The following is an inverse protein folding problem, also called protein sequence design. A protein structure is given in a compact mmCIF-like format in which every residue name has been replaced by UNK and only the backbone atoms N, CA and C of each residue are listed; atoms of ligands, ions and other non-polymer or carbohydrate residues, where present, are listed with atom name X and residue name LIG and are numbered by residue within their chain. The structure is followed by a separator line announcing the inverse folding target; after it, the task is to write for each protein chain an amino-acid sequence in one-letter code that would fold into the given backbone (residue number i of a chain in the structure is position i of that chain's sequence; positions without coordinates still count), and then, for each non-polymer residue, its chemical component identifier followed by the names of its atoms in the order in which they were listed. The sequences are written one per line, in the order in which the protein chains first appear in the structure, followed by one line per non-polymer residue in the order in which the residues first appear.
data_IF_319735239840
#
_entry.id   IF_319735239840
#
_cell.length_a   1.000
_cell.length_b   1.000
_cell.length_c   1.000
_cell.angle_alpha   90.00
_cell.angle_beta   90.00
_cell.angle_gamma   90.00
#
_symmetry.space_group_name_H-M   'P 1'
#
loop_
_entity.id
_entity.type
_entity.pdbx_description
1 polymer ?
#
# COMPACT_ATOMS: atom_id res chain seq x y z
N UNK A 1 16.09 9.51 9.12
CA UNK A 1 14.67 9.44 9.11
C UNK A 1 14.44 7.44 9.29
N UNK A 2 13.96 6.80 10.24
CA UNK A 2 13.77 5.40 10.48
C UNK A 2 12.93 5.16 9.59
N UNK A 3 11.84 6.03 8.76
CA UNK A 3 11.14 5.52 8.12
C UNK A 3 10.66 6.65 6.98
N UNK A 4 10.22 6.18 5.78
CA UNK A 4 10.41 6.75 4.26
C UNK A 4 8.54 7.01 4.38
N UNK A 5 7.64 6.46 4.76
CA UNK A 5 6.28 6.84 4.85
C UNK A 5 5.80 8.00 5.68
N UNK A 6 5.17 9.13 5.35
CA UNK A 6 5.22 10.33 5.67
C UNK A 6 3.90 9.83 6.95
N UNK A 7 3.11 9.22 6.99
CA UNK A 7 1.96 9.19 7.88
C UNK A 7 2.62 7.79 8.53
N UNK A 8 3.61 7.23 8.73
CA UNK A 8 4.36 6.33 9.56
C UNK A 8 5.37 7.19 10.16
N UNK A 9 5.96 8.21 9.71
CA UNK A 9 6.79 9.44 10.17
C UNK A 9 6.13 9.72 11.49
N UNK A 10 4.92 10.41 10.75
CA UNK A 10 4.24 11.27 11.99
C UNK A 10 3.31 9.92 13.13
N UNK A 11 3.05 9.05 12.63
CA UNK A 11 2.75 8.04 14.15
C UNK A 11 3.79 8.31 14.87
N UNK A 12 5.32 7.63 14.47
CA UNK A 12 6.43 7.41 15.28
C UNK A 12 6.83 8.61 16.69
N UNK A 13 6.47 10.14 15.93
CA UNK A 13 6.95 11.05 16.25
C UNK A 13 5.64 11.58 18.15
N UNK A 14 4.34 11.06 17.12
CA UNK A 14 3.47 11.23 18.26
C UNK A 14 3.95 9.80 19.43
N UNK A 15 3.98 9.06 18.89
CA UNK A 15 4.17 7.86 19.83
C UNK A 15 5.65 8.22 20.69
N UNK A 16 6.69 8.62 20.52
CA UNK A 16 7.62 9.09 20.90
C UNK A 16 6.72 10.15 22.36
N UNK A 17 5.98 10.88 21.96
CA UNK A 17 5.31 11.68 22.98
C UNK A 17 4.63 11.55 23.60
N UNK A 18 3.78 10.28 23.36
CA UNK A 18 3.28 9.41 24.62
C UNK A 18 3.99 9.06 25.58
N UNK A 19 3.38 8.32 26.74
CA UNK A 19 3.57 7.66 28.08
C UNK A 19 3.95 6.15 28.07
N UNK A 20 4.57 5.76 26.64
CA UNK A 20 5.15 4.68 26.50
C UNK A 20 5.98 4.08 26.66
N UNK A 21 6.23 2.86 27.58
CA UNK A 21 7.80 2.47 28.00
C UNK A 21 8.44 2.22 26.96
N UNK A 22 9.69 2.03 27.21
CA UNK A 22 10.82 2.10 26.66
C UNK A 22 10.71 0.58 25.18
N UNK A 23 9.73 -0.39 26.05
CA UNK A 23 9.32 -1.68 25.44
C UNK A 23 8.41 -1.69 24.12
N UNK A 24 7.58 -1.23 25.39
CA UNK A 24 5.78 -0.77 24.07
C UNK A 24 6.51 -0.03 22.86
N UNK A 25 7.31 0.96 22.86
CA UNK A 25 7.94 1.65 21.71
C UNK A 25 8.82 1.06 20.88
N UNK A 26 9.43 0.10 21.36
CA UNK A 26 10.34 -1.17 20.81
C UNK A 26 9.48 -1.66 19.94
N UNK A 27 8.17 -2.60 20.70
CA UNK A 27 7.13 -3.08 19.69
C UNK A 27 6.31 -2.64 18.39
N UNK A 28 6.27 -1.13 19.25
CA UNK A 28 5.32 -0.74 18.27
C UNK A 28 6.18 0.06 16.96
N UNK A 29 7.70 0.18 17.15
CA UNK A 29 8.56 0.61 15.96
C UNK A 29 8.83 -0.83 15.06
N UNK A 30 8.75 -1.84 15.81
CA UNK A 30 8.72 -3.29 14.76
C UNK A 30 7.54 -3.41 14.24
N UNK A 31 6.85 -3.09 14.68
CA UNK A 31 5.28 -3.09 14.43
C UNK A 31 5.06 -2.08 13.04
N UNK A 32 5.52 -0.78 13.54
CA UNK A 32 5.61 0.60 11.65
C UNK A 32 6.61 0.18 10.80
N UNK A 33 7.95 -0.53 11.31
CA UNK A 33 8.80 -0.85 10.40
C UNK A 33 7.73 -1.80 9.39
N UNK A 34 7.14 -3.20 9.89
CA UNK A 34 6.18 -4.14 8.83
C UNK A 34 5.01 -3.28 8.14
N UNK A 35 4.44 -2.40 8.94
CA UNK A 35 3.23 -2.04 8.50
C UNK A 35 4.06 -0.89 7.00
N UNK A 36 4.82 -0.30 6.66
CA UNK A 36 5.90 0.41 6.03
C UNK A 36 5.95 -0.68 4.84
N UNK A 37 6.98 -1.64 5.02
CA UNK A 37 6.71 -2.62 4.14
C UNK A 37 5.83 -2.78 3.36
N UNK A 38 4.44 -3.00 4.12
CA UNK A 38 3.31 -3.69 3.53
C UNK A 38 3.02 -2.29 2.65
N UNK A 39 3.12 -0.79 3.10
CA UNK A 39 2.69 0.41 2.19
C UNK A 39 3.72 0.15 0.97
N UNK A 40 5.24 0.39 0.75
CA UNK A 40 5.68 0.44 0.16
C UNK A 40 5.29 -0.84 -0.94
N UNK A 41 4.79 -2.23 -0.89
CA UNK A 41 4.71 -3.63 -1.67
C UNK A 41 3.02 -2.74 -2.11
N UNK A 42 2.37 -2.20 -1.43
CA UNK A 42 0.98 -1.77 -2.00
C UNK A 42 1.63 -0.60 -2.88
N UNK A 43 2.17 0.27 -3.01
CA UNK A 43 2.50 1.28 -4.43
C UNK A 43 3.22 0.45 -5.22
N UNK A 44 3.86 -0.05 -5.16
CA UNK A 44 4.47 -0.63 -6.05
C UNK A 44 2.94 -1.66 -7.12
N UNK A 45 2.76 -2.63 -6.26
CA UNK A 45 1.36 -2.62 -6.80
C UNK A 45 0.48 -1.93 -7.53
N UNK A 46 0.13 -0.77 -7.01
CA UNK A 46 -0.35 0.77 -8.05
C UNK A 46 0.22 1.22 -9.09
N UNK A 47 1.67 0.73 -9.12
CA UNK A 47 2.09 1.24 -10.19
C UNK A 47 2.52 0.15 -11.26
N UNK A 48 2.29 -0.92 -11.08
CA UNK A 48 1.87 -2.04 -12.15
C UNK A 48 0.66 -2.03 -12.77
N UNK A 49 -0.23 -2.01 -11.65
CA UNK A 49 -1.54 -1.86 -12.38
C UNK A 49 -1.92 -0.68 -13.17
N UNK A 50 -0.90 0.69 -13.18
CA UNK A 50 -0.74 1.80 -14.10
C UNK A 50 -0.27 1.74 -15.01
N UNK A 51 1.04 1.00 -14.95
CA UNK A 51 1.82 0.10 -16.60
C UNK A 51 0.23 -0.62 -17.49
N UNK A 52 -0.33 -1.22 -16.29
CA UNK A 52 -1.15 -2.39 -17.20
C UNK A 52 -2.41 -1.42 -17.65
N UNK A 53 -2.70 -0.74 -17.02
CA UNK A 53 -3.82 0.22 -17.78
C UNK A 53 -3.35 1.07 -18.83
N UNK A 54 -2.02 1.48 -18.89
CA UNK A 54 -1.74 2.19 -19.98
C UNK A 54 -1.22 1.35 -21.52
N UNK A 55 -1.25 -0.03 -21.05
CA UNK A 55 -1.32 -0.86 -21.61
C UNK A 55 -2.14 -1.92 -22.66
N UNK A 56 -3.53 -1.70 -21.76
CA UNK A 56 -4.81 -1.96 -22.16
C UNK A 56 -5.02 -0.77 -23.17
N UNK A 57 -5.01 0.51 -22.76
CA UNK A 57 -5.43 1.63 -23.82
C UNK A 57 -4.69 1.27 -24.85
N UNK A 58 -3.40 1.27 -25.28
CA UNK A 58 -3.24 0.86 -26.38
C UNK A 58 -3.57 -0.03 -27.05
N UNK A 59 -3.78 -1.54 -26.56
CA UNK A 59 -4.02 -2.93 -27.18
C UNK A 59 -5.38 -2.32 -27.44
N UNK A 60 -6.64 -1.41 -26.87
CA UNK A 60 -8.00 -0.85 -27.37
C UNK A 60 -7.89 -0.44 -28.78
N UNK A 61 -6.81 0.37 -29.03
CA UNK A 61 -6.61 1.04 -29.79
C UNK A 61 -6.53 0.49 -31.22
N UNK A 62 -5.66 -0.81 -31.12
CA UNK A 62 -5.50 -1.57 -32.00
C UNK A 62 -6.18 -2.64 -32.45
N UNK A 63 -7.73 -2.46 -32.37
CA UNK A 63 -8.77 -3.26 -32.55
C UNK A 63 -8.24 -4.49 -32.23
N UNK A 64 -7.66 -4.84 -31.82
CA UNK A 64 -6.73 -6.91 -30.98
C UNK A 64 -7.78 -7.31 -29.93
N UNK A 65 -9.02 -8.06 -30.17
CA UNK A 65 -9.79 -8.28 -29.51
C UNK A 65 -9.44 -9.17 -28.67
N UNK A 66 -8.55 -10.21 -29.14
CA UNK A 66 -8.34 -11.38 -28.12
C UNK A 66 -7.38 -10.75 -27.16
N UNK A 67 -6.27 -10.04 -27.54
CA UNK A 67 -5.10 -9.57 -27.09
C UNK A 67 -6.02 -8.46 -25.64
N UNK A 68 -7.31 -7.64 -26.46
CA UNK A 68 -8.43 -6.93 -25.31
C UNK A 68 -8.43 -7.92 -24.11
N UNK A 69 -9.08 -9.14 -24.17
CA UNK A 69 -9.81 -9.51 -23.30
C UNK A 69 -8.82 -9.99 -21.96
N UNK A 70 -7.77 -10.86 -22.16
CA UNK A 70 -6.31 -11.12 -21.85
C UNK A 70 -5.90 -10.02 -20.96
N UNK A 71 -5.27 -8.78 -21.50
CA UNK A 71 -5.26 -7.77 -20.55
C UNK A 71 -6.27 -7.17 -19.65
N UNK A 72 -7.85 -7.16 -20.08
CA UNK A 72 -8.42 -6.29 -19.14
C UNK A 72 -8.69 -7.25 -18.02
N UNK A 73 -8.72 -8.65 -18.09
CA UNK A 73 -8.58 -9.72 -17.11
C UNK A 73 -7.59 -9.16 -16.24
N UNK A 74 -6.28 -9.63 -16.91
CA UNK A 74 -4.57 -9.44 -15.92
C UNK A 74 -5.33 -7.89 -15.18
N UNK A 75 -5.44 -6.73 -16.33
CA UNK A 75 -6.11 -5.22 -14.96
C UNK A 75 -7.04 -5.75 -13.98
N UNK A 76 -7.83 -6.27 -14.16
CA UNK A 76 -9.19 -6.83 -13.47
C UNK A 76 -8.71 -6.91 -11.53
N UNK A 77 -7.75 -8.49 -12.25
CA UNK A 77 -6.95 -9.55 -10.98
C UNK A 77 -5.95 -8.14 -10.18
N UNK A 78 -5.31 -7.79 -11.37
CA UNK A 78 -4.41 -6.48 -10.46
C UNK A 78 -5.17 -5.79 -9.35
N UNK A 79 -6.26 -4.61 -10.35
CA UNK A 79 -6.57 -3.48 -9.38
C UNK A 79 -7.89 -4.16 -8.03
N UNK A 80 -8.31 -5.51 -8.34
CA UNK A 80 -8.66 -6.26 -6.94
C UNK A 80 -7.61 -6.51 -5.76
N UNK A 81 -6.70 -7.01 -6.40
CA UNK A 81 -5.24 -7.20 -5.42
C UNK A 81 -5.11 -5.57 -4.18
N UNK A 82 -4.98 -4.72 -5.63
CA UNK A 82 -4.49 -3.43 -5.20
C UNK A 82 -5.54 -2.56 -4.29
N UNK A 83 -7.05 -3.06 -4.28
CA UNK A 83 -7.77 -2.16 -3.89
C UNK A 83 -7.88 -3.09 -2.42
N UNK A 84 -7.80 -4.41 -2.11
CA UNK A 84 -7.53 -5.29 -0.87
C UNK A 84 -6.67 -4.71 -0.25
N UNK A 85 -5.19 -4.77 -1.06
CA UNK A 85 -4.35 -4.35 0.01
C UNK A 85 -4.41 -2.43 0.13
N UNK A 86 -5.19 -1.63 -0.06
CA UNK A 86 -5.45 -0.46 0.50
C UNK A 86 -6.22 -0.25 1.22
N UNK A 87 -7.30 -1.34 1.16
CA UNK A 87 -8.05 -0.81 2.46
C UNK A 87 -7.28 -2.09 3.97
N UNK A 88 -6.61 -2.66 3.65
CA UNK A 88 -5.41 -3.69 4.53
C UNK A 88 -4.64 -2.03 5.26
N UNK A 89 -3.91 -1.46 4.21
CA UNK A 89 -3.13 -0.37 4.64
C UNK A 89 -3.65 0.44 5.49
N UNK A 90 -5.09 0.54 5.25
CA UNK A 90 -6.12 1.82 5.95
C UNK A 90 -6.49 1.46 7.24
N UNK A 91 -6.94 0.50 7.10
CA UNK A 91 -7.35 -0.62 8.34
C UNK A 91 -6.43 -1.02 9.25
N UNK A 92 -4.67 -1.37 8.98
CA UNK A 92 -3.99 -0.93 10.08
C UNK A 92 -3.72 0.19 10.23
N UNK A 93 -3.56 1.28 9.39
CA UNK A 93 -3.01 2.67 10.27
C UNK A 93 -4.38 3.06 11.07
N UNK A 94 -5.71 2.86 10.72
CA UNK A 94 -6.60 3.47 11.85
C UNK A 94 -5.86 2.51 13.00
N UNK A 95 -6.16 0.93 13.07
CA UNK A 95 -5.63 0.80 14.54
C UNK A 95 -4.49 0.98 14.99
N UNK A 96 -2.97 1.39 14.63
CA UNK A 96 -2.06 2.14 14.67
C UNK A 96 -2.21 3.62 15.61
N UNK A 97 -3.21 4.24 14.55
CA UNK A 97 -3.42 6.04 15.03
C UNK A 97 -4.37 5.78 16.64
N UNK A 98 -4.92 4.33 16.89
CA UNK A 98 -6.05 4.26 17.40
C UNK A 98 -5.65 4.02 19.15
N UNK A 99 -3.96 3.46 19.32
CA UNK A 99 -3.74 2.80 20.12
C UNK A 99 -2.48 3.65 20.55
N UNK A 100 -2.14 5.00 19.89
CA UNK A 100 -0.86 6.09 20.00
C UNK A 100 -2.19 6.84 20.70
#
# INVERSE_FOLDING_TARGET
SDFEEPRVIDLWELAQSTNFTEQELESLREELKQFEAKVEKHHHYQKQLEVSHQKLRHVEGTGDKEHLGRNQEKYAVLEGKTKEMGYKVKKHLQDLSSRI
#
